data_IF_150487055108
#
_entry.id   IF_150487055108
#
_cell.length_a   1.000
_cell.length_b   1.000
_cell.length_c   1.000
_cell.angle_alpha   90.00
_cell.angle_beta   90.00
_cell.angle_gamma   90.00
#
_symmetry.space_group_name_H-M   'P 1'
#
loop_
_entity.id
_entity.type
_entity.pdbx_description
1 polymer ?
#
# COMPACT_ATOMS: atom_id res chain seq x y z
N UNK A 1 -16.37 -3.71 -14.41
CA UNK A 1 -15.43 -2.53 -14.81
C UNK A 1 -15.09 -2.99 -16.32
N UNK A 2 -14.41 -1.68 -17.08
CA UNK A 2 -14.19 -0.90 -18.38
C UNK A 2 -12.42 -1.86 -18.66
N UNK A 3 -11.89 -2.13 -19.70
CA UNK A 3 -10.51 -2.59 -19.39
C UNK A 3 -9.40 -1.27 -19.08
N UNK A 4 -9.80 -0.01 -19.59
CA UNK A 4 -9.20 0.95 -19.61
C UNK A 4 -9.27 1.80 -18.56
N UNK A 5 -10.09 1.48 -17.08
CA UNK A 5 -10.59 1.91 -15.98
C UNK A 5 -9.57 0.59 -14.81
N UNK A 6 -9.41 -0.67 -15.63
CA UNK A 6 -8.48 -1.60 -15.11
C UNK A 6 -7.29 -1.39 -15.04
N UNK A 7 -6.58 -1.02 -16.66
CA UNK A 7 -5.44 -0.58 -17.21
C UNK A 7 -4.85 0.68 -15.98
N UNK A 8 -5.41 1.84 -15.58
CA UNK A 8 -5.11 2.23 -15.20
C UNK A 8 -5.11 2.40 -13.36
N UNK A 9 -5.79 1.59 -13.01
CA UNK A 9 -5.88 1.01 -11.38
C UNK A 9 -4.96 -0.14 -11.02
N UNK A 10 -4.48 -0.88 -12.18
CA UNK A 10 -3.17 -1.56 -11.99
C UNK A 10 -2.00 -1.22 -12.58
N UNK A 11 -2.19 0.36 -13.05
CA UNK A 11 -0.99 1.34 -13.59
C UNK A 11 -0.02 0.08 -14.85
N UNK A 12 -1.12 0.10 -15.73
CA UNK A 12 -0.72 -0.60 -16.84
C UNK A 12 -1.18 0.14 -18.17
N UNK A 13 -0.60 -0.57 -19.25
CA UNK A 13 -1.19 0.29 -20.78
C UNK A 13 -2.35 -0.85 -20.69
N UNK A 14 -3.53 0.07 -21.90
CA UNK A 14 -4.52 -0.79 -21.70
C UNK A 14 -4.15 -1.65 -22.97
N UNK A 15 -3.14 -1.81 -24.04
CA UNK A 15 -2.84 -3.00 -24.74
C UNK A 15 -2.62 -4.16 -23.77
N UNK A 16 -1.72 -3.41 -22.67
CA UNK A 16 -0.86 -5.16 -21.59
C UNK A 16 -2.41 -5.72 -21.09
N UNK A 17 -3.32 -4.55 -20.52
CA UNK A 17 -4.65 -5.21 -20.00
C UNK A 17 -5.23 -5.98 -20.86
N UNK A 18 -5.35 -5.51 -22.43
CA UNK A 18 -6.21 -6.39 -23.40
C UNK A 18 -4.97 -7.80 -23.94
N UNK A 19 -4.07 -7.99 -23.80
CA UNK A 19 -3.18 -8.61 -23.79
C UNK A 19 -3.58 -10.40 -22.60
N UNK A 20 -3.60 -9.66 -21.54
CA UNK A 20 -3.59 -10.60 -20.42
C UNK A 20 -5.23 -10.98 -20.24
N UNK A 21 -6.07 -10.29 -21.17
CA UNK A 21 -7.18 -10.76 -20.72
C UNK A 21 -7.27 -11.38 -22.16
N UNK A 22 -6.88 -11.29 -23.13
CA UNK A 22 -6.57 -12.87 -24.33
C UNK A 22 -6.39 -13.67 -23.64
N UNK A 23 -4.86 -13.84 -23.14
CA UNK A 23 -4.33 -14.90 -22.33
C UNK A 23 -4.90 -15.59 -21.43
N UNK A 24 -6.18 -14.80 -21.30
CA UNK A 24 -6.68 -15.81 -19.66
C UNK A 24 -6.45 -15.34 -18.20
N UNK A 25 -5.26 -14.72 -18.12
CA UNK A 25 -4.65 -14.44 -17.27
C UNK A 25 -5.54 -13.35 -16.01
N UNK A 26 -6.31 -12.11 -17.17
CA UNK A 26 -7.20 -11.60 -15.99
C UNK A 26 -8.65 -12.14 -16.89
N UNK A 27 -9.31 -11.90 -15.78
CA UNK A 27 -10.66 -12.46 -16.07
C UNK A 27 -11.76 -11.27 -16.19
N UNK A 28 -11.84 -11.34 -17.87
CA UNK A 28 -12.41 -10.83 -18.87
C UNK A 28 -13.27 -11.20 -19.70
N UNK A 29 -14.12 -10.67 -20.85
CA UNK A 29 -14.94 -10.91 -21.83
C UNK A 29 -15.04 -9.86 -22.62
N UNK A 30 -15.18 -10.25 -24.01
CA UNK A 30 -15.59 -9.22 -25.15
C UNK A 30 -17.18 -8.80 -24.87
N UNK A 31 -17.71 -7.79 -24.53
CA UNK A 31 -19.40 -7.52 -24.42
C UNK A 31 -18.98 -6.03 -25.47
N UNK A 32 -19.95 -6.74 -26.18
CA UNK A 32 -20.20 -5.69 -27.75
C UNK A 32 -18.81 -4.64 -28.63
N UNK A 33 -18.14 -5.81 -28.38
CA UNK A 33 -16.51 -5.12 -29.05
C UNK A 33 -15.52 -4.57 -28.16
N UNK A 34 -15.99 -4.31 -26.69
CA UNK A 34 -15.04 -4.08 -25.74
C UNK A 34 -14.63 -5.05 -24.60
N UNK A 35 -13.58 -4.78 -23.88
CA UNK A 35 -12.86 -6.06 -23.20
C UNK A 35 -13.99 -5.27 -21.72
N UNK A 36 -14.79 -5.97 -21.28
CA UNK A 36 -14.76 -5.65 -20.20
C UNK A 36 -14.46 -6.71 -18.96
N UNK A 37 -13.98 -6.06 -17.87
CA UNK A 37 -12.93 -7.09 -16.60
C UNK A 37 -14.37 -7.45 -15.63
N UNK A 38 -14.38 -8.70 -14.98
CA UNK A 38 -15.50 -9.20 -14.12
C UNK A 38 -14.48 -8.95 -12.54
N UNK A 39 -15.08 -7.68 -11.84
CA UNK A 39 -14.75 -7.72 -10.80
C UNK A 39 -14.72 -8.92 -9.82
N UNK A 40 -15.72 -9.43 -9.91
CA UNK A 40 -16.22 -10.91 -8.97
C UNK A 40 -15.47 -11.65 -9.33
N UNK A 41 -14.71 -11.96 -10.42
CA UNK A 41 -13.72 -13.28 -10.52
C UNK A 41 -11.96 -12.52 -9.81
N UNK A 42 -12.07 -11.13 -10.04
CA UNK A 42 -10.57 -11.04 -9.34
C UNK A 42 -10.31 -11.39 -7.67
N UNK A 43 -11.64 -11.58 -6.92
CA UNK A 43 -11.70 -11.48 -5.88
C UNK A 43 -10.95 -13.19 -5.31
N UNK A 44 -11.02 -13.97 -6.37
CA UNK A 44 -10.94 -15.33 -6.54
C UNK A 44 -9.16 -15.45 -6.76
N UNK A 45 -8.21 -14.59 -8.17
CA UNK A 45 -7.73 -15.06 -8.37
C UNK A 45 -6.09 -13.78 -8.34
N UNK A 46 -5.98 -13.29 -7.01
CA UNK A 46 -4.77 -12.15 -6.94
C UNK A 46 -3.75 -13.06 -6.44
N UNK A 47 -2.98 -13.58 -7.39
CA UNK A 47 -1.77 -13.87 -7.63
C UNK A 47 -0.82 -15.41 -6.73
N UNK A 48 -1.84 -16.24 -7.39
CA UNK A 48 -1.45 -17.77 -7.86
C UNK A 48 0.47 -17.34 -8.29
N UNK A 49 0.71 -16.47 -8.35
CA UNK A 49 2.57 -16.24 -9.28
C UNK A 49 3.16 -15.78 -8.13
N UNK A 50 4.46 -16.13 -7.85
CA UNK A 50 5.81 -15.83 -6.94
C UNK A 50 6.26 -14.43 -7.28
N UNK A 51 6.39 -13.61 -6.24
CA UNK A 51 6.84 -11.95 -6.67
C UNK A 51 8.49 -12.48 -7.26
N UNK A 52 8.69 -11.54 -7.79
CA UNK A 52 10.36 -11.33 -8.13
C UNK A 52 10.98 -11.54 -6.83
N UNK A 53 12.71 -11.70 -6.73
CA UNK A 53 13.08 -11.41 -5.59
C UNK A 53 13.24 -10.00 -5.04
N UNK A 54 13.50 -9.04 -6.12
CA UNK A 54 13.54 -7.48 -5.70
C UNK A 54 12.19 -7.13 -5.52
N UNK A 55 10.88 -7.74 -5.62
CA UNK A 55 9.52 -7.20 -5.01
C UNK A 55 9.35 -8.04 -3.29
N UNK A 56 9.87 -9.05 -3.32
CA UNK A 56 9.91 -9.68 -2.38
C UNK A 56 10.98 -9.05 -1.05
N UNK A 57 12.35 -8.68 -1.21
CA UNK A 57 12.82 -7.51 -0.37
C UNK A 57 12.02 -6.37 -0.61
N UNK A 58 11.80 -5.52 -1.62
CA UNK A 58 10.87 -4.35 -0.83
C UNK A 58 10.10 -4.76 -0.13
N UNK A 59 9.01 -5.59 -0.18
CA UNK A 59 7.99 -6.16 0.90
C UNK A 59 8.44 -6.13 2.42
N UNK A 60 9.37 -7.09 2.06
CA UNK A 60 10.00 -7.06 3.47
C UNK A 60 10.94 -6.48 4.65
N UNK A 61 11.34 -5.49 3.19
CA UNK A 61 12.18 -3.94 3.85
C UNK A 61 10.49 -3.13 4.41
N UNK A 62 9.65 -2.71 3.76
CA UNK A 62 8.63 -2.19 4.30
C UNK A 62 8.60 -3.27 5.45
N UNK A 63 8.49 -4.40 5.48
CA UNK A 63 7.17 -4.95 6.84
C UNK A 63 8.03 -4.32 8.25
N UNK A 64 9.49 -4.99 7.34
CA UNK A 64 10.75 -4.52 8.99
C UNK A 64 11.06 -3.09 9.45
N UNK A 65 11.40 -1.83 8.17
CA UNK A 65 11.63 -0.61 8.57
C UNK A 65 10.05 0.14 8.43
N UNK A 66 8.67 -0.25 8.16
CA UNK A 66 7.90 0.40 7.53
C UNK A 66 7.88 1.98 7.15
N UNK A 67 8.73 2.17 5.96
CA UNK A 67 8.88 3.11 5.14
C UNK A 67 9.46 2.60 3.86
N UNK A 68 8.86 3.38 2.69
CA UNK A 68 9.43 3.36 1.71
C UNK A 68 10.99 4.21 1.20
N UNK A 69 11.52 4.41 2.49
CA UNK A 69 12.76 5.47 2.11
C UNK A 69 14.03 4.19 1.32
N UNK A 70 14.73 5.20 0.47
CA UNK A 70 15.57 3.95 -0.71
C UNK A 70 14.44 3.41 -1.52
N UNK A 71 13.06 3.23 -1.86
CA UNK A 71 12.57 2.68 -2.68
C UNK A 71 11.41 4.32 -3.13
N UNK A 72 11.62 4.22 -4.62
CA UNK A 72 11.45 5.54 -5.64
C UNK A 72 10.32 4.61 -6.89
N UNK A 73 10.22 5.91 -7.04
CA UNK A 73 9.40 5.77 -8.77
C UNK A 73 8.30 4.71 -9.08
N UNK A 74 8.42 4.12 -9.57
CA UNK A 74 7.98 2.90 -10.12
C UNK A 74 7.37 1.69 -8.61
N UNK A 75 8.93 1.32 -8.92
CA UNK A 75 9.35 -0.09 -7.71
C UNK A 75 8.61 0.66 -6.12
N UNK A 76 8.76 1.94 -5.91
CA UNK A 76 7.37 2.71 -4.65
C UNK A 76 6.25 2.29 -4.92
N UNK A 77 5.12 2.62 -6.21
CA UNK A 77 4.24 2.12 -6.11
C UNK A 77 4.05 0.63 -6.56
N UNK A 78 4.49 -0.18 -7.08
CA UNK A 78 4.35 -1.48 -7.03
C UNK A 78 4.69 -1.90 -5.13
N UNK A 79 5.65 -2.05 -4.82
CA UNK A 79 5.50 -2.07 -3.20
C UNK A 79 4.58 -1.99 -2.23
N UNK A 80 4.17 -0.57 -2.69
CA UNK A 80 2.77 0.19 -1.42
C UNK A 80 1.64 -0.97 -2.21
N UNK A 81 1.65 -1.21 -3.66
CA UNK A 81 0.13 -1.85 -4.17
C UNK A 81 0.44 -3.06 -3.65
N UNK A 82 1.52 -3.86 -2.97
CA UNK A 82 1.25 -5.25 -2.25
C UNK A 82 1.36 -4.99 -1.29
N UNK A 83 1.57 -4.15 -0.26
CA UNK A 83 1.68 -3.91 1.21
C UNK A 83 0.15 -3.30 1.62
N UNK A 84 -0.55 -2.83 0.59
CA UNK A 84 -2.21 -2.45 0.76
C UNK A 84 -2.83 -4.07 0.45
N UNK A 85 -2.05 -4.86 -0.47
CA UNK A 85 -3.01 -5.70 -0.97
C UNK A 85 -2.85 -6.94 0.32
N UNK A 86 -1.58 -6.82 1.36
CA UNK A 86 -1.39 -7.51 2.43
C UNK A 86 -2.30 -7.02 3.29
N UNK A 87 -2.20 -5.94 4.09
CA UNK A 87 -2.79 -5.03 5.12
C UNK A 87 -4.59 -5.30 4.77
N UNK A 88 -5.25 -4.88 3.54
CA UNK A 88 -6.26 -5.39 3.21
C UNK A 88 -6.78 -6.98 2.87
N UNK A 89 -6.15 -8.00 2.83
CA UNK A 89 -6.36 -9.32 2.70
C UNK A 89 -6.76 -9.77 3.90
N UNK A 90 -8.41 -9.99 3.60
CA UNK A 90 -8.93 -11.29 4.53
C UNK A 90 -8.47 -12.50 4.49
N UNK A 91 -7.25 -12.88 3.62
CA UNK A 91 -6.30 -13.99 3.90
C UNK A 91 -5.46 -13.54 3.37
N UNK A 92 -4.30 -13.10 4.77
CA UNK A 92 -3.03 -12.50 4.57
C UNK A 92 -2.05 -13.66 4.22
N UNK A 93 -2.54 -14.74 4.74
CA UNK A 93 -1.09 -16.39 4.95
C UNK A 93 -1.56 -16.78 3.64
N UNK A 94 -2.50 -16.81 3.23
CA UNK A 94 -2.87 -17.57 1.56
C UNK A 94 -1.92 -16.17 0.53
N UNK A 95 -2.09 -15.18 0.54
CA UNK A 95 -1.53 -14.23 -0.17
C UNK A 95 0.18 -14.53 -0.04
N UNK A 96 1.00 -14.65 1.36
CA UNK A 96 2.17 -14.78 1.56
C UNK A 96 2.74 -15.99 1.01
N UNK A 97 1.92 -16.76 1.40
CA UNK A 97 1.85 -18.49 0.53
C UNK A 97 2.78 -18.52 -0.52
N UNK A 98 1.58 -17.75 -1.82
CA UNK A 98 1.56 -17.42 -2.54
C UNK A 98 2.51 -16.36 -3.06
N UNK A 99 3.07 -15.50 -2.69
CA UNK A 99 3.93 -14.40 -2.79
C UNK A 99 5.57 -15.29 -2.62
N UNK A 100 5.86 -16.20 -2.15
CA UNK A 100 6.52 -16.20 -1.85
C UNK A 100 6.86 -17.64 -2.26
N UNK A 101 5.92 -18.51 -2.87
CA UNK A 101 5.74 -20.04 -3.30
C UNK A 101 6.89 -20.63 -2.74
N UNK A 102 6.60 -21.00 -1.09
CA UNK A 102 7.57 -21.79 -0.34
C UNK A 102 8.69 -21.54 0.22
N UNK A 103 9.09 -20.94 -0.89
CA UNK A 103 10.51 -19.92 -0.74
C UNK A 103 10.84 -19.30 0.80
N UNK A 104 11.15 -19.98 1.96
CA UNK A 104 11.25 -19.29 3.09
C UNK A 104 12.13 -17.97 3.52
N UNK A 105 12.26 -16.74 3.55
CA UNK A 105 13.31 -15.72 3.90
C UNK A 105 14.01 -16.29 4.84
N UNK A 106 15.46 -15.78 4.91
CA UNK A 106 15.92 -15.34 6.48
C UNK A 106 16.00 -14.19 7.09
N UNK A 107 16.31 -14.55 8.38
CA UNK A 107 16.14 -13.13 9.34
C UNK A 107 14.92 -13.10 10.11
N UNK A 108 14.66 -11.97 10.37
CA UNK A 108 13.79 -11.35 11.71
C UNK A 108 12.56 -10.61 11.02
N UNK A 109 11.88 -10.09 11.69
CA UNK A 109 10.36 -9.18 11.74
C UNK A 109 9.92 -9.88 10.44
N UNK A 110 9.78 -9.38 9.41
CA UNK A 110 9.10 -9.71 8.10
C UNK A 110 9.23 -10.64 7.92
N UNK A 111 10.34 -11.37 7.88
CA UNK A 111 10.79 -12.43 7.22
C UNK A 111 10.09 -13.46 7.85
N UNK A 112 10.17 -13.23 9.62
CA UNK A 112 9.33 -14.50 10.37
C UNK A 112 8.06 -14.28 10.30
N UNK A 113 7.38 -13.19 10.24
CA UNK A 113 5.81 -13.52 9.37
C UNK A 113 5.24 -14.41 8.22
N UNK A 114 6.47 -14.26 7.31
CA UNK A 114 6.22 -14.94 5.62
C UNK A 114 6.99 -16.61 6.32
N UNK A 115 7.77 -16.95 7.35
CA UNK A 115 8.04 -18.28 8.03
C UNK A 115 6.80 -19.33 8.35
N UNK A 116 6.02 -18.02 9.19
CA UNK A 116 5.04 -18.05 10.15
C UNK A 116 3.73 -18.40 8.52
N UNK A 117 3.63 -17.67 7.74
CA UNK A 117 2.57 -18.26 7.05
C UNK A 117 2.96 -20.11 6.23
N UNK A 118 4.39 -19.75 6.26
CA UNK A 118 4.56 -21.01 5.42
C UNK A 118 4.65 -21.88 6.27
N UNK A 119 3.90 -22.05 7.38
CA UNK A 119 4.48 -22.86 8.19
C UNK A 119 3.12 -23.29 8.85
N UNK A 120 1.55 -22.61 8.70
CA UNK A 120 0.50 -22.67 9.13
C UNK A 120 0.18 -21.87 10.48
N UNK A 121 1.22 -20.99 10.98
CA UNK A 121 0.98 -20.14 12.06
C UNK A 121 0.11 -18.97 11.72
N UNK A 122 -1.13 -18.97 10.92
CA UNK A 122 -1.86 -18.10 10.93
C UNK A 122 -2.63 -16.92 11.74
N UNK A 123 -2.69 -16.99 13.02
CA UNK A 123 -3.01 -16.78 14.36
C UNK A 123 -1.48 -15.35 14.17
N UNK A 124 -0.50 -15.92 13.94
CA UNK A 124 0.80 -14.91 14.32
C UNK A 124 0.56 -14.20 12.86
N UNK A 125 0.36 -14.76 11.48
CA UNK A 125 0.16 -13.58 10.61
C UNK A 125 -1.04 -12.64 10.65
N UNK A 126 -2.13 -13.02 11.43
CA UNK A 126 -3.23 -11.86 11.31
C UNK A 126 -3.18 -10.91 12.37
N UNK A 127 -2.05 -11.67 13.36
CA UNK A 127 -1.68 -10.40 14.72
C UNK A 127 -1.04 -9.73 14.19
N UNK A 128 0.23 -9.83 13.46
CA UNK A 128 1.06 -9.41 12.41
C UNK A 128 0.66 -8.05 11.37
N UNK A 129 -0.30 -9.00 11.33
CA UNK A 129 -1.20 -7.89 9.97
C UNK A 129 -1.54 -6.72 10.50
N UNK A 130 -2.88 -6.77 11.84
CA UNK A 130 -3.49 -5.80 12.38
C UNK A 130 -2.48 -4.72 13.48
N UNK A 131 -1.53 -5.58 13.77
CA UNK A 131 0.02 -4.55 14.04
C UNK A 131 0.60 -3.58 13.42
N UNK A 132 0.64 -4.52 11.76
CA UNK A 132 1.80 -3.74 10.91
C UNK A 132 1.15 -1.81 10.49
N UNK A 133 -0.12 -1.58 11.10
CA UNK A 133 -0.05 -0.42 10.64
C UNK A 133 -0.13 0.11 12.04
N UNK A 134 -0.12 0.15 13.19
CA UNK A 134 0.04 0.95 14.41
C UNK A 134 1.22 1.81 14.62
N UNK A 135 0.81 3.52 14.35
CA UNK A 135 1.96 4.31 14.49
C UNK A 135 1.80 5.22 15.19
N UNK A 136 3.04 5.74 16.31
CA UNK A 136 3.31 7.14 16.87
C UNK A 136 3.43 8.15 15.83
N UNK A 137 2.71 9.85 15.59
CA UNK A 137 2.92 10.86 15.15
C UNK A 137 3.80 11.79 16.18
N UNK A 138 4.95 11.40 16.63
CA UNK A 138 5.25 12.08 17.50
C UNK A 138 6.52 13.11 17.19
N UNK A 139 7.26 13.01 15.88
CA UNK A 139 8.03 13.96 15.48
C UNK A 139 7.65 14.08 13.62
N UNK A 140 8.35 15.09 13.37
CA UNK A 140 8.17 15.71 11.58
C UNK A 140 8.34 14.68 11.43
N UNK A 141 9.62 13.72 11.28
CA UNK A 141 10.11 12.79 10.59
C UNK A 141 9.55 11.79 10.45
N UNK A 142 8.67 11.57 11.46
CA UNK A 142 7.70 10.57 11.43
C UNK A 142 6.15 10.71 10.75
N UNK A 143 6.00 11.93 10.65
CA UNK A 143 4.69 12.56 10.59
C UNK A 143 4.79 12.36 8.64
N UNK A 144 5.96 13.26 7.84
CA UNK A 144 6.56 13.07 6.67
C UNK A 144 6.48 12.23 6.22
N UNK A 145 7.06 10.52 6.68
CA UNK A 145 7.46 9.77 6.38
C UNK A 145 6.19 8.83 5.94
N UNK A 146 5.31 9.31 7.41
CA UNK A 146 3.85 8.20 7.25
C UNK A 146 3.37 8.58 6.53
N UNK A 147 2.47 10.03 6.33
CA UNK A 147 1.78 10.35 5.01
C UNK A 147 2.20 9.89 4.06
N UNK A 148 3.41 10.48 2.98
CA UNK A 148 3.76 10.03 2.18
C UNK A 148 3.42 8.51 1.65
N UNK A 149 4.03 7.60 3.03
CA UNK A 149 3.77 6.24 2.35
C UNK A 149 2.47 5.68 2.30
N UNK A 150 1.80 5.89 3.34
CA UNK A 150 0.21 5.95 3.26
C UNK A 150 -0.43 6.25 2.46
N UNK A 151 -0.08 7.47 1.76
CA UNK A 151 -0.66 7.81 0.70
C UNK A 151 -0.14 6.58 -0.76
N UNK A 152 0.54 6.39 -1.15
CA UNK A 152 1.50 5.65 -1.43
C UNK A 152 0.65 4.09 -1.20
N UNK A 153 0.57 3.69 -0.67
CA UNK A 153 -0.41 2.42 -0.17
C UNK A 153 -1.53 2.98 -0.39
N UNK A 154 -2.67 3.84 -0.50
CA UNK A 154 -3.60 3.77 -0.41
C UNK A 154 -3.89 4.01 -1.98
N UNK A 155 -2.70 4.78 -2.56
CA UNK A 155 -2.52 4.85 -4.46
C UNK A 155 -3.46 6.03 -4.60
N UNK A 156 -2.74 7.25 -3.54
CA UNK A 156 -3.61 7.88 -3.57
C UNK A 156 -2.82 9.58 -4.25
N UNK A 157 -2.85 10.24 -5.11
CA UNK A 157 -2.63 11.53 -5.23
C UNK A 157 -2.36 12.61 -4.22
N UNK A 158 -1.47 13.54 -4.17
CA UNK A 158 -1.36 14.73 -3.57
C UNK A 158 -2.64 15.80 -4.02
N UNK A 159 -3.34 15.55 -5.16
CA UNK A 159 -4.60 16.47 -5.43
C UNK A 159 -5.58 15.96 -4.85
N UNK A 160 -5.39 14.29 -5.41
CA UNK A 160 -7.18 13.63 -4.69
C UNK A 160 -6.79 13.68 -2.96
N UNK A 161 -6.00 13.55 -2.59
CA UNK A 161 -5.84 13.64 -1.14
C UNK A 161 -6.31 15.45 -0.90
N UNK A 162 -5.59 16.78 -1.38
CA UNK A 162 -6.49 17.91 -1.01
C UNK A 162 -7.87 18.08 -0.88
N UNK A 163 -8.47 17.10 -2.38
CA UNK A 163 -9.97 17.64 -2.90
C UNK A 163 -10.86 16.74 -1.40
N UNK A 164 -10.26 15.21 -0.91
CA UNK A 164 -11.19 14.69 -0.13
C UNK A 164 -11.13 15.47 1.40
N UNK A 165 -9.52 16.07 2.11
CA UNK A 165 -9.21 16.44 2.98
C UNK A 165 -9.25 17.85 3.32
N UNK A 166 -9.84 18.84 2.42
CA UNK A 166 -10.02 20.39 1.95
C UNK A 166 -8.96 20.79 2.50
N UNK A 167 -7.31 20.38 2.47
CA UNK A 167 -6.50 20.69 2.72
C UNK A 167 -5.51 21.20 1.22
N UNK A 168 -5.18 22.54 0.85
CA UNK A 168 -4.62 22.74 0.08
C UNK A 168 -2.95 21.37 -0.46
N UNK A 169 -3.16 21.28 -1.72
CA UNK A 169 -2.16 20.58 -2.19
C UNK A 169 -0.70 20.74 -1.90
N UNK A 170 -0.26 22.41 -1.74
CA UNK A 170 0.87 23.15 -1.36
C UNK A 170 1.13 22.72 0.08
N UNK A 171 0.03 22.93 0.79
CA UNK A 171 0.07 22.12 2.31
C UNK A 171 0.70 20.77 2.70
N UNK A 172 -0.31 19.97 1.71
CA UNK A 172 0.26 18.71 1.82
C UNK A 172 1.99 18.58 1.41
N UNK A 173 1.96 18.91 0.12
CA UNK A 173 3.23 18.83 0.05
C UNK A 173 4.44 19.55 1.08
N UNK A 174 3.84 20.43 1.60
CA UNK A 174 5.20 20.94 3.33
C UNK A 174 5.56 20.14 3.90
N UNK A 175 3.88 19.43 4.62
CA UNK A 175 3.88 18.31 5.06
C UNK A 175 4.70 16.86 5.16
N UNK A 176 4.64 16.47 3.92
CA UNK A 176 5.47 15.61 2.95
C UNK A 176 7.05 15.53 2.79
N UNK A 177 7.39 17.17 3.06
CA UNK A 177 8.73 17.57 2.98
C UNK A 177 8.95 17.72 4.36
N UNK A 178 8.75 18.90 5.22
CA UNK A 178 9.32 19.25 6.55
C UNK A 178 8.23 18.42 7.25
N UNK A 179 7.40 17.52 7.43
CA UNK A 179 6.47 17.03 8.75
C UNK A 179 5.43 18.10 9.66
N UNK A 180 5.54 19.29 9.17
CA UNK A 180 4.81 20.44 9.32
C UNK A 180 3.83 20.40 8.69
N UNK A 181 2.68 20.97 9.70
CA UNK A 181 1.27 22.08 8.47
C UNK A 181 1.83 23.53 9.24
N UNK A 182 2.02 24.46 8.20
CA UNK A 182 1.66 26.16 8.14
C UNK A 182 0.63 26.29 8.96
N UNK A 183 -0.50 25.47 9.03
CA UNK A 183 -1.73 25.87 9.12
C UNK A 183 -2.41 25.05 10.72
N UNK A 184 -1.39 24.79 11.29
CA UNK A 184 -1.37 23.88 12.25
C UNK A 184 -1.80 22.16 12.59
N UNK A 185 -1.95 21.69 13.34
CA UNK A 185 -1.95 20.15 13.50
C UNK A 185 -3.22 19.55 12.58
N UNK A 186 -4.41 20.26 12.78
CA UNK A 186 -5.77 19.90 12.20
C UNK A 186 -5.64 19.18 10.75
N UNK A 187 -4.59 19.79 9.93
CA UNK A 187 -4.50 19.80 8.53
C UNK A 187 -3.95 18.03 8.75
N UNK A 188 -2.98 17.88 9.56
CA UNK A 188 -2.55 16.15 9.36
C UNK A 188 -3.11 15.60 10.13
N UNK A 189 -4.25 15.76 11.35
CA UNK A 189 -5.63 15.06 11.72
C UNK A 189 -6.41 14.51 10.60
N UNK A 190 -6.60 15.65 9.63
CA UNK A 190 -7.28 14.90 8.70
C UNK A 190 -6.75 14.41 7.75
N UNK A 191 -5.69 14.37 7.43
CA UNK A 191 -4.69 13.56 6.47
C UNK A 191 -4.93 12.18 6.87
N UNK A 192 -4.44 11.81 8.32
CA UNK A 192 -4.43 10.78 8.93
C UNK A 192 -5.56 10.27 8.80
N UNK A 193 -6.76 10.52 8.81
CA UNK A 193 -8.05 10.07 9.56
C UNK A 193 -8.22 9.59 7.77
N UNK A 194 -8.11 10.59 6.61
CA UNK A 194 -8.78 10.63 5.29
C UNK A 194 -7.75 9.13 5.02
N UNK A 195 -6.44 9.02 4.85
CA UNK A 195 -5.70 7.72 4.49
C UNK A 195 -5.73 6.67 5.25
N UNK A 196 -6.39 6.87 6.58
CA UNK A 196 -6.85 5.62 7.32
C UNK A 196 -5.19 5.01 7.95
N UNK A 197 -4.48 6.40 8.53
CA UNK A 197 -3.18 5.04 8.38
C UNK A 197 -3.68 4.98 10.78
N UNK A 198 -3.81 4.04 11.07
CA UNK A 198 -3.68 3.53 12.29
C UNK A 198 -3.18 4.28 13.08
N UNK A 199 -2.81 5.21 13.53
CA UNK A 199 -2.12 6.32 14.09
C UNK A 199 -2.79 5.45 15.75
N UNK A 200 -1.67 5.63 16.99
CA UNK A 200 -1.91 5.21 18.26
C UNK A 200 -2.19 6.50 19.08
N UNK A 201 -0.90 7.84 18.70
CA UNK A 201 -1.13 9.09 18.92
C UNK A 201 -0.71 10.10 18.10
N UNK A 202 -1.07 11.07 18.09
CA UNK A 202 -0.69 12.11 16.57
C UNK A 202 -0.39 13.47 17.70
N UNK A 203 0.81 13.83 18.48
CA UNK A 203 1.66 15.00 19.03
C UNK A 203 2.68 15.28 18.14
N UNK A 204 1.83 16.50 17.63
CA UNK A 204 2.41 17.57 16.47
C UNK A 204 2.67 18.43 17.46
N UNK A 205 4.02 18.67 18.59
CA UNK A 205 3.93 19.90 19.09
C UNK A 205 4.26 20.95 18.60
N UNK A 206 3.59 22.13 18.56
CA UNK A 206 4.46 23.54 18.24
C UNK A 206 4.25 23.98 19.91
N UNK A 207 5.52 23.66 20.32
CA UNK A 207 5.93 24.23 21.61
C UNK A 207 6.92 25.74 21.31
N UNK A 208 6.22 27.22 20.90
CA UNK A 208 6.34 27.87 21.07
C UNK A 208 8.37 28.62 20.76
N UNK A 209 7.84 29.31 19.36
CA UNK A 209 8.74 30.42 19.71
C UNK A 209 8.00 31.44 19.32
N UNK A 210 7.62 32.39 20.61
CA UNK A 210 7.26 33.83 20.78
C UNK A 210 8.98 34.28 21.28
#
# INVERSE_FOLDING_TARGET
>A
MKISEFARSEGITVQRAARLAREGRIPARKVSGVWEVDETAFIVRRSRRRLSEQSRSDVLRWMNHKTFDGITGVRKARAAARIREFIDSPDPVALLRDWWAGSAPEGRGGAAVVRAALRGFDQQVRDAQKHMGMWVLDSPDSVRGRISDWRAIRGVSAGELAERTDVPTSVIHTIERTGYSPRGNRDVARIVKTLRIPAVHVRTERSAHA
#
